data_IF_491803472594
#
_entry.id   IF_491803472594
#
_cell.length_a   1.000
_cell.length_b   1.000
_cell.length_c   1.000
_cell.angle_alpha   90.00
_cell.angle_beta   90.00
_cell.angle_gamma   90.00
#
_symmetry.space_group_name_H-M   'P 1'
#
loop_
_entity.id
_entity.type
_entity.pdbx_description
1 polymer ?
#
# COMPACT_ATOMS: atom_id res chain seq x y z
N UNK A 1 8.52 -3.65 -0.36
CA UNK A 1 7.71 -5.20 0.11
C UNK A 1 6.66 -5.13 -1.03
N UNK A 2 6.17 -6.79 -1.59
CA UNK A 2 4.42 -6.47 -1.74
C UNK A 2 3.95 -6.80 -0.63
N UNK A 3 2.68 -6.47 -0.43
CA UNK A 3 2.09 -6.57 1.08
C UNK A 3 0.41 -6.61 0.69
N UNK A 4 -0.21 -8.00 0.89
CA UNK A 4 -1.25 -8.40 0.22
C UNK A 4 -2.42 -7.99 1.09
N UNK A 5 -1.70 -8.06 2.99
CA UNK A 5 -2.93 -8.04 3.63
C UNK A 5 -2.87 -6.87 4.79
N UNK A 6 -4.18 -5.86 4.36
CA UNK A 6 -4.58 -4.77 4.66
C UNK A 6 -5.80 -4.66 5.03
N UNK A 7 -6.18 -3.80 5.72
CA UNK A 7 -7.56 -3.56 5.93
C UNK A 7 -7.66 -1.68 6.27
N UNK A 8 -8.75 -1.25 5.85
CA UNK A 8 -9.65 -0.35 6.13
C UNK A 8 -9.56 -0.14 7.52
N UNK A 9 -9.45 0.80 8.87
CA UNK A 9 -9.88 0.46 9.75
C UNK A 9 -10.78 1.96 10.06
N UNK A 10 -10.56 3.53 10.15
CA UNK A 10 -11.45 4.50 10.12
C UNK A 10 -10.70 5.27 9.58
N UNK A 11 -12.01 6.68 9.22
CA UNK A 11 -11.81 7.69 8.43
C UNK A 11 -11.46 8.70 9.29
N UNK A 12 -11.28 9.23 10.39
CA UNK A 12 -10.87 9.96 11.14
C UNK A 12 -10.60 9.96 12.82
N UNK A 13 -9.09 9.67 12.74
CA UNK A 13 -7.87 9.87 11.56
C UNK A 13 -8.59 8.40 10.83
N UNK A 14 -7.80 8.98 9.41
CA UNK A 14 -7.25 7.68 8.76
C UNK A 14 -6.80 6.69 8.66
N UNK A 15 -7.16 5.87 9.35
CA UNK A 15 -6.37 4.40 9.45
C UNK A 15 -6.27 3.25 8.49
N UNK A 16 -5.17 2.82 8.48
CA UNK A 16 -4.96 1.36 8.04
C UNK A 16 -3.94 0.40 8.88
N UNK A 17 -5.28 -0.98 8.70
CA UNK A 17 -4.31 -1.79 9.17
C UNK A 17 -3.61 -2.93 8.18
N UNK A 18 -2.23 -2.90 8.54
CA UNK A 18 -1.52 -4.15 8.06
C UNK A 18 -0.85 -5.30 8.79
N UNK A 19 -0.79 -6.47 8.40
CA UNK A 19 0.25 -7.70 8.29
C UNK A 19 1.38 -7.56 7.74
N UNK A 20 2.24 -7.55 8.50
CA UNK A 20 3.84 -7.73 7.85
C UNK A 20 4.53 -8.66 8.67
N UNK A 21 4.95 -10.04 8.03
CA UNK A 21 5.69 -10.97 8.52
C UNK A 21 7.32 -10.43 8.77
N UNK A 22 7.21 -10.89 10.48
CA UNK A 22 8.31 -10.82 11.28
C UNK A 22 9.29 -11.15 10.56
N UNK A 23 9.77 -12.11 9.38
CA UNK A 23 10.60 -12.15 8.31
C UNK A 23 10.75 -11.87 7.16
N UNK A 24 10.03 -10.76 7.50
CA UNK A 24 10.71 -10.03 6.06
C UNK A 24 11.96 -8.93 6.31
N UNK A 25 12.58 -8.38 5.93
CA UNK A 25 13.51 -7.36 5.82
C UNK A 25 12.43 -5.77 6.46
N UNK A 26 11.85 -5.66 5.81
CA UNK A 26 10.58 -4.41 5.73
C UNK A 26 10.42 -4.66 6.93
N UNK A 27 9.66 -5.29 7.72
CA UNK A 27 8.99 -5.71 8.95
C UNK A 27 10.05 -4.92 9.88
N UNK A 28 11.48 -5.07 10.01
CA UNK A 28 11.96 -4.58 10.73
C UNK A 28 12.42 -3.14 10.45
N UNK A 29 12.68 -2.63 8.88
CA UNK A 29 12.77 -1.20 8.84
C UNK A 29 11.50 -0.49 9.38
N UNK A 30 10.05 -0.78 9.18
CA UNK A 30 9.03 0.15 9.48
C UNK A 30 8.74 -0.18 10.66
N UNK A 31 9.34 -1.65 11.63
CA UNK A 31 9.32 -1.28 13.20
C UNK A 31 10.05 -0.29 13.89
N UNK A 32 11.35 -0.28 13.30
CA UNK A 32 12.38 0.91 13.71
C UNK A 32 12.16 2.57 13.33
N UNK A 33 11.60 2.56 11.74
CA UNK A 33 11.32 3.90 11.36
C UNK A 33 9.81 4.37 11.92
N UNK A 34 8.96 3.44 12.25
CA UNK A 34 7.49 3.96 12.57
C UNK A 34 6.38 4.73 11.64
N UNK A 35 7.34 4.36 10.25
CA UNK A 35 6.82 5.00 8.73
C UNK A 35 6.86 4.63 8.02
N UNK A 36 6.01 4.09 6.77
CA UNK A 36 6.55 3.87 5.44
C UNK A 36 5.43 4.52 4.51
N UNK A 37 5.43 4.53 3.24
CA UNK A 37 5.05 4.79 2.07
C UNK A 37 4.33 3.41 1.61
N UNK A 38 2.41 3.65 1.28
CA UNK A 38 1.81 2.58 1.34
C UNK A 38 1.58 2.47 -0.26
N UNK A 39 1.99 2.21 -1.32
CA UNK A 39 1.60 2.15 -2.89
C UNK A 39 0.99 1.65 -3.28
N UNK A 40 -0.02 1.98 -4.44
CA UNK A 40 -1.19 1.59 -4.84
C UNK A 40 -1.01 0.90 -6.24
N UNK A 41 -0.60 -0.03 -6.72
CA UNK A 41 -0.18 -0.17 -8.21
C UNK A 41 -1.11 -0.38 -8.94
N UNK A 42 -1.53 -0.39 -10.47
CA UNK A 42 -2.19 -0.88 -11.31
C UNK A 42 -1.69 -2.22 -11.80
N UNK A 43 -2.84 -2.47 -12.95
CA UNK A 43 -1.83 -3.77 -13.53
C UNK A 43 -0.68 -3.46 -14.29
N UNK A 44 -0.10 -2.53 -14.69
CA UNK A 44 0.70 -2.27 -15.47
C UNK A 44 2.24 -2.49 -14.62
N UNK A 45 2.05 -2.47 -13.24
CA UNK A 45 3.17 -2.83 -12.60
C UNK A 45 3.12 -4.70 -12.55
N UNK A 46 2.19 -5.23 -13.03
CA UNK A 46 2.25 -6.89 -12.12
C UNK A 46 3.34 -7.21 -12.17
N UNK A 47 4.30 -7.19 -13.19
CA UNK A 47 5.67 -8.13 -13.37
C UNK A 47 6.44 -7.48 -12.05
N UNK A 48 6.58 -6.23 -12.26
CA UNK A 48 7.42 -5.59 -11.06
C UNK A 48 6.90 -6.00 -9.53
N UNK A 49 5.90 -5.84 -9.48
CA UNK A 49 4.95 -6.26 -8.23
C UNK A 49 5.43 -7.44 -8.09
N UNK A 50 5.51 -8.77 -8.37
CA UNK A 50 5.63 -10.46 -8.27
C UNK A 50 7.07 -10.07 -8.28
N UNK A 51 7.95 -9.91 -9.00
CA UNK A 51 9.28 -9.63 -8.72
C UNK A 51 9.42 -9.30 -7.48
N UNK A 52 9.48 -7.87 -7.37
CA UNK A 52 9.49 -6.87 -5.70
C UNK A 52 9.26 -8.30 -4.59
N UNK A 53 7.81 -9.36 -4.64
CA UNK A 53 7.79 -9.78 -3.79
C UNK A 53 8.94 -11.29 -3.60
N UNK A 54 9.74 -11.49 -4.84
CA UNK A 54 10.57 -12.48 -4.81
C UNK A 54 11.44 -12.39 -4.17
N UNK A 55 12.40 -10.98 -4.01
CA UNK A 55 13.55 -10.41 -3.52
C UNK A 55 13.69 -10.16 -2.33
N UNK A 56 14.46 -10.17 -1.26
CA UNK A 56 14.99 -9.20 -0.08
C UNK A 56 15.22 -7.64 -0.65
N UNK A 57 14.85 -6.57 -0.04
CA UNK A 57 15.93 -5.52 -0.18
C UNK A 57 16.93 -5.60 0.98
N UNK A 58 17.09 -6.65 1.74
CA UNK A 58 18.14 -6.38 2.41
C UNK A 58 19.70 -6.71 1.34
N UNK A 59 19.41 -6.89 0.19
CA UNK A 59 20.38 -7.57 -0.53
C UNK A 59 20.52 -7.39 -2.16
N UNK A 60 19.78 -6.42 -2.43
CA UNK A 60 19.08 -5.70 -3.63
C UNK A 60 18.37 -4.01 -3.84
N UNK A 61 19.16 -3.22 -4.35
CA UNK A 61 18.08 -2.20 -4.47
C UNK A 61 16.79 -2.58 -5.34
N UNK A 62 15.90 -2.40 -5.20
CA UNK A 62 14.25 -2.94 -5.87
C UNK A 62 14.44 -1.78 -6.66
N UNK A 63 14.69 -0.09 -6.41
CA UNK A 63 14.28 0.90 -7.52
C UNK A 63 15.13 0.67 -8.85
N UNK A 64 16.06 0.19 -8.43
CA UNK A 64 17.47 0.19 -9.99
C UNK A 64 16.41 -0.92 -10.50
N UNK A 65 16.37 -2.19 -10.09
CA UNK A 65 16.89 -3.70 -10.53
C UNK A 65 15.12 -3.68 -11.35
N UNK A 66 14.25 -3.00 -10.82
CA UNK A 66 12.75 -2.90 -11.25
C UNK A 66 12.38 -1.62 -11.90
N UNK A 67 13.63 -1.16 -12.31
CA UNK A 67 13.67 0.22 -12.87
C UNK A 67 11.93 1.03 -12.01
N UNK A 68 12.06 1.11 -10.87
CA UNK A 68 10.95 1.60 -10.21
C UNK A 68 11.57 3.34 -10.58
N UNK A 69 10.48 4.29 -10.58
CA UNK A 69 10.43 6.03 -10.37
C UNK A 69 10.48 6.55 -8.96
N UNK A 70 11.83 6.77 -8.04
CA UNK A 70 11.94 6.78 -6.97
C UNK A 70 11.46 8.63 -6.92
N UNK A 71 10.49 9.28 -6.14
CA UNK A 71 10.06 10.59 -5.35
C UNK A 71 9.76 10.79 -4.10
N UNK A 72 10.80 12.24 -3.58
CA UNK A 72 10.50 12.28 -2.25
C UNK A 72 9.20 12.51 -1.74
N UNK A 73 8.72 11.59 -0.67
CA UNK A 73 8.19 12.20 0.56
C UNK A 73 7.97 14.04 1.33
N UNK A 74 6.40 14.32 1.43
CA UNK A 74 6.56 15.22 2.38
C UNK A 74 6.36 15.08 3.87
N UNK A 75 6.20 13.94 4.24
CA UNK A 75 5.97 13.87 5.78
C UNK A 75 6.61 12.58 6.34
N UNK A 76 6.85 11.58 5.68
CA UNK A 76 8.44 10.33 5.99
C UNK A 76 9.29 10.13 4.97
N UNK A 77 9.88 9.57 5.45
CA UNK A 77 11.73 9.43 4.91
C UNK A 77 11.71 8.73 3.75
N UNK A 78 11.02 7.44 3.88
CA UNK A 78 10.39 6.41 2.96
C UNK A 78 10.15 7.42 1.78
N UNK A 79 10.48 7.08 0.49
CA UNK A 79 10.46 7.58 -0.77
C UNK A 79 8.56 6.37 -1.38
N UNK A 80 8.17 7.72 -2.30
CA UNK A 80 7.32 7.52 -3.02
C UNK A 80 7.65 6.63 -4.44
N UNK A 81 6.88 5.56 -4.59
CA UNK A 81 7.04 5.01 -5.77
C UNK A 81 5.84 5.57 -7.13
N UNK A 82 6.71 6.87 -7.86
CA UNK A 82 5.66 7.21 -8.94
C UNK A 82 4.98 6.68 -9.68
N UNK A 83 5.36 5.52 -10.23
CA UNK A 83 4.50 4.75 -11.08
C UNK A 83 3.17 3.83 -10.20
N UNK A 84 3.08 4.52 -9.33
CA UNK A 84 1.89 3.99 -9.03
C UNK A 84 0.71 5.03 -9.38
N UNK A 85 -0.61 4.47 -9.18
CA UNK A 85 -2.24 5.42 -9.09
C UNK A 85 -2.34 6.14 -7.90
N UNK A 86 -1.82 5.62 -6.75
CA UNK A 86 -1.62 6.48 -5.67
C UNK A 86 -0.47 6.19 -4.48
N UNK A 87 -0.09 6.97 -3.78
CA UNK A 87 0.81 6.94 -2.90
C UNK A 87 0.29 7.67 -1.41
N UNK A 88 0.68 6.85 -0.47
CA UNK A 88 -0.23 7.03 1.79
C UNK A 88 1.09 6.91 2.23
N UNK A 89 1.53 8.22 2.53
CA UNK A 89 2.54 8.47 3.50
C UNK A 89 1.67 8.25 4.93
N UNK A 90 2.41 7.08 5.59
CA UNK A 90 1.88 7.11 6.64
C UNK A 90 2.92 6.44 8.01
N UNK A 91 2.25 7.06 9.30
CA UNK A 91 3.06 7.07 10.58
C UNK A 91 2.41 5.88 11.63
N UNK A 92 3.29 5.13 12.46
CA UNK A 92 2.61 4.33 12.79
C UNK A 92 1.82 4.83 13.88
N UNK A 93 0.51 4.35 13.97
CA UNK A 93 -0.26 5.15 14.97
C UNK A 93 -0.59 4.06 16.09
N UNK A 94 -0.60 2.98 16.13
CA UNK A 94 -0.28 2.25 17.02
C UNK A 94 0.51 1.08 16.82
N UNK A 95 1.24 0.51 17.52
CA UNK A 95 2.37 -0.95 17.16
C UNK A 95 1.78 -1.69 18.53
N UNK A 96 0.63 -1.89 19.29
CA UNK A 96 0.98 -2.88 20.67
C UNK A 96 0.55 -4.25 20.07
N UNK A 97 0.10 -4.52 18.51
CA UNK A 97 -0.14 -5.84 18.08
C UNK A 97 0.95 -6.25 17.25
N UNK A 98 2.13 -5.50 17.72
CA UNK A 98 3.38 -6.06 16.06
C UNK A 98 4.28 -6.86 17.00
N UNK A 99 4.34 -7.07 18.14
CA UNK A 99 5.22 -8.77 18.32
C UNK A 99 3.80 -9.92 18.75
N UNK A 100 2.84 -9.51 18.74
CA UNK A 100 2.12 -10.67 19.28
C UNK A 100 1.37 -10.99 17.77
N UNK A 101 1.27 -10.51 17.11
CA UNK A 101 0.02 -10.47 15.42
C UNK A 101 1.20 -9.93 14.41
N UNK A 102 2.07 -9.31 14.56
CA UNK A 102 2.63 -8.57 13.40
C UNK A 102 1.80 -7.63 12.82
N UNK A 103 0.90 -7.10 13.38
CA UNK A 103 -0.13 -6.10 13.25
C UNK A 103 0.21 -4.53 13.55
N UNK A 104 0.57 -3.70 11.92
CA UNK A 104 0.62 -2.27 12.01
C UNK A 104 -0.15 -1.67 11.93
N UNK A 105 -1.08 -0.53 12.86
CA UNK A 105 -2.06 0.32 12.83
C UNK A 105 -0.91 1.78 12.21
N UNK A 106 -1.73 2.07 10.88
CA UNK A 106 -0.79 3.24 10.11
C UNK A 106 -1.89 4.30 10.25
N UNK A 107 -1.61 5.44 10.92
CA UNK A 107 -2.43 6.86 10.05
C UNK A 107 -1.84 7.36 8.66
N UNK A 108 -2.74 7.37 8.13
CA UNK A 108 -2.39 7.70 6.11
C UNK A 108 -2.21 9.80 6.37
N UNK A 109 -0.74 10.41 6.59
CA UNK A 109 -0.88 11.68 6.53
C UNK A 109 -0.82 12.38 5.51
N UNK A 110 -0.65 11.65 4.45
CA UNK A 110 -0.55 12.42 3.38
C UNK A 110 -1.41 11.12 1.88
N UNK A 111 -1.89 11.66 1.44
CA UNK A 111 -2.39 10.86 0.04
C UNK A 111 -2.03 11.43 -1.34
N UNK A 112 -1.26 10.98 -2.46
CA UNK A 112 -1.10 11.06 -4.09
C UNK A 112 -1.82 10.43 -4.55
N UNK A 113 -2.58 10.75 -5.48
CA UNK A 113 -3.83 10.19 -6.02
C UNK A 113 -3.40 10.54 -7.82
N UNK A 114 -3.31 9.43 -8.76
CA UNK A 114 -3.32 10.18 -9.87
C UNK A 114 -4.42 9.91 -10.59
N UNK A 115 -4.65 11.76 -11.45
CA UNK A 115 -6.09 11.97 -11.82
C UNK A 115 -6.96 11.34 -12.80
N UNK A 116 -5.80 10.79 -13.67
CA UNK A 116 -6.53 9.44 -14.63
C UNK A 116 -5.61 8.17 -14.31
N UNK A 117 -6.69 7.18 -14.99
CA UNK A 117 -7.45 6.56 -15.02
C UNK A 117 -8.90 7.60 -14.02
N UNK A 118 -9.54 7.60 -14.19
CA UNK A 118 -10.95 7.80 -13.04
C UNK A 118 -11.18 6.80 -12.21
N UNK A 119 -11.08 5.45 -12.86
CA UNK A 119 -11.14 4.16 -12.05
C UNK A 119 -10.40 3.44 -12.51
N UNK A 120 -9.17 3.30 -11.93
CA UNK A 120 -7.62 2.28 -12.06
C UNK A 120 -7.94 0.59 -11.86
N UNK A 121 -7.35 -0.11 -13.15
CA UNK A 121 -7.29 -1.66 -12.47
C UNK A 121 -6.14 -1.97 -11.45
N UNK A 122 -6.47 -1.61 -10.31
CA UNK A 122 -5.73 -2.19 -9.47
C UNK A 122 -5.47 -3.64 -9.16
N UNK A 123 -4.35 -4.20 -8.34
CA UNK A 123 -4.19 -5.66 -8.54
C UNK A 123 -4.48 -5.69 -6.76
N UNK A 124 -5.08 -6.81 -6.55
CA UNK A 124 -5.53 -7.44 -5.11
C UNK A 124 -5.03 -9.08 -5.02
N UNK A 125 -3.93 -8.96 -4.71
CA UNK A 125 -3.06 -10.45 -4.16
C UNK A 125 -3.76 -11.40 -3.79
N UNK A 126 -4.70 -12.30 -3.81
CA UNK A 126 -5.62 -13.79 -3.47
C UNK A 126 -4.99 -15.02 -2.93
N UNK A 127 -3.41 -15.15 -3.24
CA UNK A 127 -3.04 -16.17 -2.97
C UNK A 127 -2.23 -16.91 -4.28
N UNK A 128 -1.21 -17.90 -4.08
CA UNK A 128 -1.05 -18.98 -4.66
C UNK A 128 -0.58 -17.92 -6.09
N UNK A 129 -0.30 -16.98 -6.29
CA UNK A 129 0.29 -16.11 -7.63
C UNK A 129 -0.64 -15.33 -8.18
N UNK A 130 -2.08 -15.67 -7.85
CA UNK A 130 -3.40 -15.07 -8.31
C UNK A 130 -3.12 -13.66 -7.88
N UNK A 131 -4.26 -12.99 -8.63
CA UNK A 131 -4.10 -11.57 -8.20
C UNK A 131 -5.78 -11.58 -9.11
N UNK A 132 -6.64 -10.82 -8.00
CA UNK A 132 -7.94 -10.25 -8.31
C UNK A 132 -7.55 -8.97 -8.79
N UNK A 133 -8.68 -8.49 -10.42
CA UNK A 133 -8.10 -6.87 -10.28
C UNK A 133 -9.77 -6.08 -10.61
N UNK A 134 -9.46 -4.97 -10.02
CA UNK A 134 -10.67 -4.30 -10.01
C UNK A 134 -11.17 -3.72 -11.66
N UNK A 135 -12.50 -4.31 -11.63
CA UNK A 135 -13.34 -4.05 -12.79
C UNK A 135 -14.00 -3.17 -12.94
N UNK A 136 -15.43 -3.70 -13.26
CA UNK A 136 -17.01 -2.73 -14.05
C UNK A 136 -17.29 -2.06 -12.57
N UNK A 137 -17.32 -0.89 -13.04
CA UNK A 137 -17.93 0.16 -12.17
C UNK A 137 -19.44 0.24 -11.93
N UNK A 138 -19.99 -0.07 -11.02
CA UNK A 138 -21.73 0.04 -10.99
C UNK A 138 -22.21 0.98 -10.31
N UNK A 139 -22.89 1.44 -10.91
CA UNK A 139 -23.60 3.17 -9.55
C UNK A 139 -25.07 2.55 -9.42
N UNK A 140 -25.33 2.94 -8.42
CA UNK A 140 -26.73 2.60 -7.59
C UNK A 140 -26.79 3.73 -6.41
N UNK A 141 -26.42 4.72 -6.85
CA UNK A 141 -26.50 6.14 -6.24
C UNK A 141 -27.65 6.74 -6.23
N UNK A 142 -28.72 6.58 -7.35
CA UNK A 142 -30.14 6.70 -6.88
C UNK A 142 -31.07 5.60 -5.84
N UNK A 143 -30.59 4.75 -5.73
CA UNK A 143 -31.56 3.95 -4.72
C UNK A 143 -30.73 4.42 -3.14
N UNK A 144 -29.99 5.15 -2.86
CA UNK A 144 -29.47 5.98 -1.85
C UNK A 144 -30.32 6.76 -1.11
N UNK A 145 -30.81 6.97 -0.05
CA UNK A 145 -30.61 7.84 0.78
C UNK A 145 -30.15 9.30 0.37
N UNK A 146 -30.62 10.47 0.15
CA UNK A 146 -29.41 12.01 0.29
C UNK A 146 -28.73 11.89 0.94
N UNK A 147 -29.07 11.91 2.54
CA UNK A 147 -28.01 11.83 3.41
C UNK A 147 -27.02 10.48 3.75
N UNK A 148 -27.03 9.49 3.30
CA UNK A 148 -26.10 9.05 2.91
C UNK A 148 -24.76 8.68 1.52
N UNK A 149 -24.98 10.00 1.31
CA UNK A 149 -24.66 10.17 0.09
C UNK A 149 -23.58 11.28 0.58
#
# INVERSE_FOLDING_TARGET
>A
MTMGWHTVMEFTPSLIGCVIASGNHSFELVRRSRECVINIPTTVLTDKVVGIGNISGAVVDKFEKFDLTSAPAQHVKAPLIADCFANLECKLADGRLIEKYNFFVFEVVKAYVARRPKYPETLHYTGDGVFMVSGKIISRRAQFKPEML
#
